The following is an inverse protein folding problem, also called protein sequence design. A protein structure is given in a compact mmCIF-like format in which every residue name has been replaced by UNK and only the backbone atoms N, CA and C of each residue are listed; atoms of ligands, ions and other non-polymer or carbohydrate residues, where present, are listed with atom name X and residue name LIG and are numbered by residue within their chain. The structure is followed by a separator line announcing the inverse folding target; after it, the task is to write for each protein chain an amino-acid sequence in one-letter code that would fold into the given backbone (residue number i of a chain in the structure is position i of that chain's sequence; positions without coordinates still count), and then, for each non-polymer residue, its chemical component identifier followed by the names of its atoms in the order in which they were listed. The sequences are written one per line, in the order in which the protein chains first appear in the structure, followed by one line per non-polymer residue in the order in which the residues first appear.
data_IF_869033626463
#
_entry.id   IF_869033626463
#
_cell.length_a   1.000
_cell.length_b   1.000
_cell.length_c   1.000
_cell.angle_alpha   90.00
_cell.angle_beta   90.00
_cell.angle_gamma   90.00
#
_symmetry.space_group_name_H-M   'P 1'
#
loop_
_entity.id
_entity.type
_entity.pdbx_description
1 polymer ?
#
# COMPACT_ATOMS: atom_id res chain seq x y z
N UNK A 1 15.48 -7.92 -0.43
CA UNK A 1 16.13 -6.32 -0.15
C UNK A 1 15.66 -6.10 1.38
N UNK A 2 16.98 -5.58 1.78
CA UNK A 2 16.79 -5.15 3.06
C UNK A 2 16.04 -3.62 3.66
N UNK A 3 15.46 -2.77 2.71
CA UNK A 3 14.49 -2.15 2.75
C UNK A 3 13.15 -2.40 2.76
N UNK A 4 12.61 -3.16 2.20
CA UNK A 4 11.26 -3.67 1.98
C UNK A 4 10.57 -3.94 2.98
N UNK A 5 8.81 -3.86 3.05
CA UNK A 5 8.74 -3.95 4.66
C UNK A 5 8.40 -5.93 4.72
N UNK A 6 9.21 -6.45 5.59
CA UNK A 6 9.09 -7.99 5.96
C UNK A 6 7.59 -7.98 6.87
N UNK A 7 6.62 -8.95 6.76
CA UNK A 7 5.92 -9.70 8.12
C UNK A 7 6.52 -10.05 9.20
N UNK A 8 6.50 -8.76 10.49
CA UNK A 8 6.62 -9.28 11.64
C UNK A 8 7.38 -10.85 12.20
N UNK A 9 7.18 -12.15 11.65
CA UNK A 9 6.85 -13.22 11.55
C UNK A 9 8.30 -13.70 11.10
N UNK A 10 8.87 -12.83 10.02
CA UNK A 10 9.52 -13.37 8.97
C UNK A 10 11.05 -13.08 9.63
N UNK A 11 12.45 -13.81 9.64
CA UNK A 11 13.59 -13.63 9.84
C UNK A 11 14.20 -12.58 9.30
N UNK A 12 13.59 -12.33 7.98
CA UNK A 12 14.20 -10.92 7.67
C UNK A 12 13.67 -9.38 8.19
N UNK A 13 12.91 -9.69 8.95
CA UNK A 13 12.19 -8.54 9.59
C UNK A 13 12.97 -7.56 9.95
N UNK A 14 13.23 -6.20 10.22
CA UNK A 14 13.48 -5.29 10.80
C UNK A 14 13.12 -3.68 10.91
N UNK A 15 12.41 -3.52 11.79
CA UNK A 15 11.21 -1.92 12.54
C UNK A 15 11.91 -1.12 11.54
N UNK A 16 12.51 -0.75 11.55
CA UNK A 16 13.00 0.40 10.43
C UNK A 16 12.27 0.53 8.73
N UNK A 17 12.61 -1.18 8.37
CA UNK A 17 11.58 -1.34 6.80
C UNK A 17 10.04 -0.92 7.08
N UNK A 18 9.02 -0.67 8.59
CA UNK A 18 7.98 -0.13 8.76
C UNK A 18 8.45 1.61 7.78
N UNK A 19 9.13 2.22 7.40
CA UNK A 19 9.28 3.93 7.30
C UNK A 19 9.87 3.68 5.71
N UNK A 20 11.24 2.43 6.01
CA UNK A 20 12.10 2.95 4.59
C UNK A 20 11.19 1.69 2.96
N UNK A 21 9.92 0.96 3.55
CA UNK A 21 9.48 0.18 2.45
C UNK A 21 8.84 1.27 1.75
N UNK A 22 8.12 2.64 2.05
CA UNK A 22 7.70 3.46 1.26
C UNK A 22 8.27 4.33 0.22
N UNK A 23 9.48 4.44 0.49
CA UNK A 23 10.49 4.35 -0.27
C UNK A 23 11.22 3.51 -1.58
N UNK A 24 10.58 2.67 -1.19
CA UNK A 24 11.32 1.35 -2.60
C UNK A 24 10.38 0.89 -3.52
N UNK A 25 11.20 0.62 -4.77
CA UNK A 25 9.61 -0.04 -5.80
C UNK A 25 10.52 -1.32 -6.66
N UNK A 26 9.30 -2.13 -6.82
CA UNK A 26 9.69 -3.16 -7.41
C UNK A 26 10.41 -3.26 -8.61
N UNK A 27 10.11 -2.16 -9.59
CA UNK A 27 10.61 -2.26 -10.67
C UNK A 27 9.92 -0.17 -11.15
N UNK A 28 11.00 -0.34 -13.03
CA UNK A 28 10.87 1.11 -13.40
C UNK A 28 9.86 1.36 -13.41
N UNK A 29 8.58 0.63 -14.37
CA UNK A 29 7.25 1.33 -14.31
C UNK A 29 6.64 1.67 -12.80
N UNK A 30 6.67 0.79 -11.80
CA UNK A 30 6.43 1.03 -10.53
C UNK A 30 7.09 1.93 -9.76
N UNK A 31 7.89 2.66 -9.79
CA UNK A 31 8.58 4.04 -9.71
C UNK A 31 7.88 4.78 -10.51
N UNK A 32 8.01 4.78 -11.93
CA UNK A 32 7.44 5.78 -12.70
C UNK A 32 6.12 6.52 -12.07
N UNK A 33 5.06 5.34 -12.07
CA UNK A 33 3.89 5.97 -12.15
C UNK A 33 3.37 6.40 -10.77
N UNK A 34 4.59 6.26 -9.65
CA UNK A 34 4.00 6.95 -8.40
C UNK A 34 4.74 8.09 -8.26
N UNK A 35 5.77 8.19 -8.77
CA UNK A 35 6.72 9.50 -8.73
C UNK A 35 5.60 10.40 -9.75
N UNK A 36 5.20 9.83 -10.69
CA UNK A 36 4.41 10.95 -11.72
C UNK A 36 2.85 11.31 -11.53
N UNK A 37 2.26 10.41 -10.23
CA UNK A 37 1.00 10.61 -9.34
C UNK A 37 1.63 11.74 -8.59
N UNK A 38 2.95 11.76 -7.59
CA UNK A 38 2.83 12.66 -6.84
C UNK A 38 3.34 14.35 -7.19
N UNK A 39 3.90 13.96 -8.33
CA UNK A 39 4.75 15.60 -9.23
C UNK A 39 3.22 15.87 -9.79
N UNK A 40 2.24 15.70 -10.43
CA UNK A 40 0.97 15.91 -10.73
C UNK A 40 -0.24 16.56 -9.12
N UNK A 41 -0.22 15.82 -8.49
CA UNK A 41 -1.12 15.62 -7.80
C UNK A 41 -0.91 16.15 -6.20
N UNK A 42 0.41 15.85 -5.87
CA UNK A 42 1.66 16.16 -4.71
C UNK A 42 1.21 17.28 -5.03
N UNK A 43 1.92 17.96 -5.65
CA UNK A 43 2.57 19.76 -6.18
C UNK A 43 1.24 20.62 -5.80
N UNK A 44 0.11 20.39 -6.20
CA UNK A 44 -0.76 20.76 -6.03
C UNK A 44 -1.79 21.04 -4.79
N UNK A 45 -1.58 19.71 -3.51
CA UNK A 45 -1.56 19.70 -2.41
C UNK A 45 -0.61 20.33 -1.53
N UNK A 46 0.82 20.26 -1.91
CA UNK A 46 1.79 20.90 -0.93
C UNK A 46 1.70 22.49 -1.69
N UNK A 47 1.60 23.09 -2.36
CA UNK A 47 0.88 24.60 -2.58
C UNK A 47 0.08 25.19 -1.61
N UNK A 48 -0.99 23.85 -1.39
CA UNK A 48 -2.22 24.37 -0.67
C UNK A 48 -1.72 24.34 1.09
N UNK A 49 -0.96 23.51 1.26
CA UNK A 49 -0.41 23.03 2.49
C UNK A 49 0.56 23.23 3.07
N UNK A 50 1.24 24.13 2.27
CA UNK A 50 3.01 23.58 2.44
C UNK A 50 3.96 22.49 2.78
N UNK A 51 4.86 22.37 2.78
CA UNK A 51 5.67 21.15 2.79
C UNK A 51 5.57 20.35 3.97
N UNK A 52 5.33 21.32 5.46
CA UNK A 52 5.19 20.10 6.26
C UNK A 52 3.84 19.26 6.42
N UNK A 53 2.69 20.06 6.32
CA UNK A 53 1.40 19.14 6.30
C UNK A 53 1.52 18.32 5.19
N UNK A 54 1.86 18.89 4.22
CA UNK A 54 1.46 17.89 3.11
C UNK A 54 3.15 16.04 3.27
N UNK A 55 4.62 16.76 4.13
CA UNK A 55 4.86 15.56 4.12
C UNK A 55 4.38 14.87 5.64
N UNK A 56 3.47 15.85 6.30
CA UNK A 56 2.75 14.63 7.15
C UNK A 56 1.27 14.01 6.92
N UNK A 57 1.09 14.36 6.03
CA UNK A 57 0.15 13.65 4.93
C UNK A 57 0.19 12.37 4.23
N UNK A 58 1.73 12.69 3.85
CA UNK A 58 2.35 11.51 3.37
C UNK A 58 2.60 10.39 3.79
N UNK A 59 2.93 10.84 4.89
CA UNK A 59 3.22 9.59 6.12
C UNK A 59 2.15 8.84 6.53
N UNK A 60 1.59 9.85 7.01
CA UNK A 60 0.10 8.97 7.90
C UNK A 60 -0.62 8.25 6.62
N UNK A 61 -0.54 8.44 5.06
CA UNK A 61 -1.07 8.21 4.15
C UNK A 61 -0.57 6.65 4.26
N UNK A 62 0.86 6.67 4.33
CA UNK A 62 1.96 5.32 3.68
C UNK A 62 1.65 4.36 5.15
N UNK A 63 2.31 5.17 6.67
CA UNK A 63 1.48 4.57 7.76
C UNK A 63 0.28 3.53 7.38
N UNK A 64 -0.12 4.41 7.15
CA UNK A 64 -1.66 3.43 7.78
C UNK A 64 -2.25 2.44 6.42
N UNK A 65 -1.50 2.83 5.27
CA UNK A 65 -1.37 1.48 4.38
C UNK A 65 -0.40 0.30 4.85
N UNK A 66 0.20 0.54 5.33
CA UNK A 66 1.28 0.00 5.97
C UNK A 66 0.77 -0.92 7.16
N UNK A 67 -0.47 -0.25 7.75
CA UNK A 67 -0.82 -1.12 9.10
C UNK A 67 -1.77 -1.94 8.39
N UNK A 68 -2.59 -1.68 7.32
CA UNK A 68 -4.00 -2.61 6.84
C UNK A 68 -3.08 -3.19 6.20
N UNK A 69 -1.94 -3.17 5.22
CA UNK A 69 -1.47 -4.32 4.42
C UNK A 69 -0.83 -5.57 5.46
N UNK A 70 -0.62 -5.15 6.28
CA UNK A 70 0.35 -6.06 7.98
C UNK A 70 -0.71 -6.80 8.27
N UNK A 71 -2.36 -5.81 8.91
CA UNK A 71 -3.14 -6.76 8.87
C UNK A 71 -3.79 -7.48 8.38
N UNK A 72 -4.06 -7.20 6.94
CA UNK A 72 -4.45 -8.69 5.99
C UNK A 72 -3.40 -9.23 6.31
N UNK A 73 -2.37 -9.78 5.86
CA UNK A 73 -1.13 -10.42 5.95
C UNK A 73 -1.22 -10.91 7.42
N UNK A 74 -1.28 -10.85 8.28
CA UNK A 74 -1.46 -11.27 10.28
C UNK A 74 -2.64 -12.34 9.39
N UNK A 75 -4.17 -11.87 9.07
CA UNK A 75 -4.89 -12.52 8.43
C UNK A 75 -4.57 -13.71 7.95
N UNK A 76 -4.03 -13.67 6.86
CA UNK A 76 -3.60 -15.03 6.04
C UNK A 76 -2.65 -15.46 6.60
N UNK A 77 -1.52 -15.06 7.44
CA UNK A 77 -0.86 -15.88 8.45
C UNK A 77 -1.66 -16.61 9.31
N UNK A 78 -2.31 -16.26 9.56
CA UNK A 78 -3.19 -17.16 10.70
C UNK A 78 -4.39 -18.40 10.05
N UNK A 79 -4.63 -17.81 9.00
CA UNK A 79 -5.30 -19.07 7.79
C UNK A 79 -4.47 -19.49 7.69
N UNK A 80 -3.14 -19.86 7.58
CA UNK A 80 -2.24 -20.59 6.49
C UNK A 80 -1.46 -21.92 7.61
N UNK A 81 -0.86 -20.91 9.01
CA UNK A 81 -0.66 -21.91 10.10
C UNK A 81 -1.48 -22.75 10.35
N UNK A 82 -2.72 -22.40 10.36
CA UNK A 82 -3.89 -23.14 11.00
C UNK A 82 -4.04 -24.71 9.95
N UNK A 83 -3.67 -24.48 8.91
CA UNK A 83 -4.06 -25.05 7.81
C UNK A 83 -2.58 -26.33 7.19
N UNK A 84 -1.26 -26.32 8.35
CA UNK A 84 -0.10 -27.17 7.93
C UNK A 84 0.33 -27.57 9.30
N UNK A 85 0.43 -28.79 9.67
CA UNK A 85 1.24 -29.64 10.85
C UNK A 85 2.15 -28.46 11.94
N UNK A 86 2.64 -28.50 12.47
CA UNK A 86 3.32 -27.92 13.67
C UNK A 86 5.07 -27.98 13.19
N UNK A 87 5.13 -29.18 12.46
CA UNK A 87 6.68 -29.48 11.73
C UNK A 87 6.90 -29.17 10.94
N UNK A 88 5.96 -28.72 9.93
CA UNK A 88 5.73 -28.08 8.48
C UNK A 88 6.03 -26.73 8.73
N UNK A 89 4.86 -26.16 9.83
CA UNK A 89 5.45 -24.76 10.31
C UNK A 89 6.55 -24.24 10.54
N UNK A 90 7.50 -24.78 11.54
CA UNK A 90 8.92 -24.86 12.00
C UNK A 90 9.53 -25.03 10.84
N UNK A 91 9.58 -26.18 10.01
CA UNK A 91 10.60 -26.09 8.54
C UNK A 91 10.53 -25.16 7.56
N UNK A 92 9.03 -23.97 7.54
CA UNK A 92 8.80 -23.12 6.95
C UNK A 92 9.66 -21.71 7.49
N UNK A 93 9.25 -21.49 9.20
CA UNK A 93 9.74 -20.82 9.64
C UNK A 93 11.99 -20.35 9.54
N UNK A 94 12.05 -21.89 9.96
CA UNK A 94 13.53 -22.31 10.05
C UNK A 94 14.32 -22.16 8.70
N UNK A 95 13.86 -22.29 7.56
CA UNK A 95 14.56 -23.16 6.34
C UNK A 95 13.76 -22.11 5.36
N UNK A 96 12.56 -21.44 5.59
CA UNK A 96 11.76 -20.70 4.14
C UNK A 96 13.30 -19.51 3.36
N UNK A 97 13.18 -18.66 4.22
CA UNK A 97 14.23 -17.78 3.82
C UNK A 97 15.31 -18.20 3.12
N UNK A 98 16.19 -19.65 3.34
CA UNK A 98 16.98 -19.67 2.77
C UNK A 98 16.83 -20.16 1.38
N UNK A 99 15.37 -21.09 1.46
CA UNK A 99 14.81 -21.76 0.63
C UNK A 99 14.39 -20.60 -0.74
N UNK A 100 13.95 -19.95 0.10
CA UNK A 100 13.80 -18.52 -1.50
C UNK A 100 14.77 -18.23 -2.13
N UNK A 101 15.82 -17.30 -1.12
CA UNK A 101 17.20 -17.38 -1.55
C UNK A 101 17.68 -17.89 -3.01
N UNK A 102 17.47 -19.21 -2.63
CA UNK A 102 17.73 -20.36 -3.61
C UNK A 102 17.27 -20.73 -4.71
N UNK A 103 15.73 -19.71 -4.72
CA UNK A 103 15.08 -19.96 -5.82
C UNK A 103 14.00 -21.64 -5.58
N UNK A 104 14.07 -22.15 -4.40
CA UNK A 104 13.13 -22.93 -4.04
C UNK A 104 12.03 -22.48 -3.65
N UNK A 105 11.30 -23.64 -4.04
CA UNK A 105 9.43 -23.62 -3.03
C UNK A 105 9.34 -24.87 -2.64
N UNK A 106 8.41 -25.43 -1.50
CA UNK A 106 8.39 -25.93 -0.72
C UNK A 106 6.87 -26.48 -1.62
N UNK A 107 7.10 -28.19 -1.52
CA UNK A 107 6.26 -28.71 -2.48
C UNK A 107 4.58 -28.87 -1.83
N UNK A 108 4.48 -28.61 -0.58
CA UNK A 108 3.28 -28.56 -0.07
C UNK A 108 2.80 -26.98 -0.56
N UNK A 109 1.51 -26.95 -0.55
CA UNK A 109 0.96 -25.88 -1.02
C UNK A 109 0.75 -24.69 0.07
N UNK A 110 0.46 -25.11 0.95
CA UNK A 110 0.48 -24.59 2.53
C UNK A 110 1.54 -24.06 2.49
N UNK A 111 2.78 -24.83 3.17
CA UNK A 111 3.93 -24.18 3.33
C UNK A 111 4.89 -23.41 2.10
N UNK A 112 4.48 -23.35 0.86
CA UNK A 112 4.75 -22.72 -0.17
C UNK A 112 4.15 -21.40 -0.10
N UNK A 113 2.79 -21.32 -0.01
CA UNK A 113 2.15 -20.36 0.35
C UNK A 113 2.61 -19.17 1.61
N UNK A 114 2.88 -19.92 2.48
CA UNK A 114 3.47 -19.16 3.85
C UNK A 114 5.15 -18.80 3.88
N UNK A 115 6.03 -19.66 2.95
CA UNK A 115 7.16 -19.17 2.80
C UNK A 115 6.65 -17.43 1.50
N UNK A 116 6.39 -17.56 0.43
CA UNK A 116 6.21 -16.81 -0.13
C UNK A 116 5.51 -15.20 0.72
N UNK A 117 4.65 -15.81 1.68
CA UNK A 117 3.93 -14.75 2.83
C UNK A 117 5.11 -13.99 3.55
N UNK A 118 5.99 -14.94 4.13
CA UNK A 118 6.93 -14.54 5.03
C UNK A 118 8.07 -13.78 4.19
N UNK A 119 8.63 -14.31 2.79
CA UNK A 119 9.58 -14.50 2.44
C UNK A 119 9.34 -13.24 1.25
N UNK A 120 8.06 -12.10 1.00
CA UNK A 120 8.29 -11.65 -0.13
C UNK A 120 8.61 -9.92 0.44
N UNK A 121 8.89 -8.86 0.38
CA UNK A 121 8.92 -7.95 0.86
C UNK A 121 7.96 -7.00 0.16
N UNK A 122 7.39 -6.27 0.84
CA UNK A 122 6.26 -4.99 0.64
C UNK A 122 7.36 -4.11 -0.03
N UNK A 123 7.06 -3.36 -0.65
CA UNK A 123 7.19 -2.26 -1.01
C UNK A 123 6.92 -1.01 -1.93
N UNK A 124 7.05 0.25 -1.99
CA UNK A 124 5.85 1.07 -2.90
C UNK A 124 5.40 2.34 -2.10
N UNK A 125 5.38 3.27 -2.25
CA UNK A 125 4.61 4.37 -1.94
C UNK A 125 3.51 4.54 -2.72
N UNK A 126 2.69 3.66 -2.92
CA UNK A 126 1.02 3.59 -3.74
C UNK A 126 -0.08 4.30 -2.96
N UNK A 127 0.69 3.05 -1.42
CA UNK A 127 -0.53 3.82 -0.23
C UNK A 127 -0.99 5.59 -0.26
N UNK A 128 0.59 5.61 -0.21
CA UNK A 128 0.67 7.32 0.16
C UNK A 128 0.18 7.99 -0.85
N UNK A 129 0.62 7.58 -2.26
CA UNK A 129 -0.16 7.92 -3.47
C UNK A 129 -2.29 8.10 -3.50
N UNK A 130 -2.58 6.74 -3.02
CA UNK A 130 -3.42 6.79 -3.34
C UNK A 130 -4.39 7.42 -1.87
N UNK A 131 -3.69 7.95 -1.00
CA UNK A 131 -4.33 8.95 -0.08
C UNK A 131 -3.94 10.37 -0.68
N UNK A 132 -2.76 10.83 -1.62
CA UNK A 132 -3.00 11.67 -2.22
C UNK A 132 -4.26 12.45 -3.29
N UNK A 133 -3.99 10.83 -4.15
CA UNK A 133 -5.41 11.08 -4.64
C UNK A 133 -6.84 11.07 -4.12
N UNK A 134 -6.74 10.23 -3.05
CA UNK A 134 -8.20 10.95 -2.08
C UNK A 134 -8.10 12.43 -2.05
N UNK A 135 -7.24 13.08 -1.10
CA UNK A 135 -7.04 14.09 -0.65
C UNK A 135 -7.21 15.15 -2.21
N UNK A 136 -6.82 14.96 -3.30
CA UNK A 136 -6.84 15.51 -4.23
C UNK A 136 -8.61 15.46 -4.65
N UNK A 137 -9.12 14.51 -4.95
CA UNK A 137 -10.54 14.43 -5.09
C UNK A 137 -11.81 15.23 -4.17
N UNK A 138 -11.24 15.28 -3.07
CA UNK A 138 -11.95 15.64 -1.87
C UNK A 138 -11.93 17.06 -1.75
N UNK A 139 -10.53 17.43 -2.20
CA UNK A 139 -10.57 19.04 -2.10
C UNK A 139 -10.54 20.12 -3.81
N UNK A 140 -10.86 19.14 -4.54
CA UNK A 140 -10.60 19.78 -6.11
C UNK A 140 -11.64 19.15 -6.81
N UNK A 141 -12.75 18.58 -6.12
CA UNK A 141 -13.96 17.78 -6.76
C UNK A 141 -14.14 17.82 -8.61
N UNK A 142 -14.32 19.24 -8.76
CA UNK A 142 -14.80 19.81 -10.00
C UNK A 142 -13.69 19.64 -11.07
N UNK A 143 -12.34 19.53 -10.59
CA UNK A 143 -11.16 19.80 -11.47
C UNK A 143 -11.48 18.56 -12.49
N UNK A 144 -11.22 19.08 -14.06
CA UNK A 144 -11.21 18.12 -14.85
C UNK A 144 -9.98 17.58 -15.48
N UNK A 145 -9.76 16.06 -14.83
CA UNK A 145 -8.57 15.24 -15.44
C UNK A 145 -8.63 14.15 -16.76
N UNK A 146 -7.49 14.94 -17.51
CA UNK A 146 -7.88 14.29 -19.06
C UNK A 146 -7.31 12.99 -18.59
N UNK A 147 -8.52 12.22 -19.49
CA UNK A 147 -7.91 10.71 -19.29
C UNK A 147 -7.41 10.67 -21.04
N UNK A 148 -5.61 9.93 -21.19
CA UNK A 148 -5.01 9.98 -22.59
C UNK A 148 -5.84 9.78 -23.43
N UNK A 149 -6.01 8.11 -23.06
CA UNK A 149 -6.83 7.19 -24.41
C UNK A 149 -8.09 6.69 -23.92
N UNK A 150 -9.31 6.82 -24.45
CA UNK A 150 -9.82 8.23 -25.61
C UNK A 150 -9.54 9.10 -24.59
N UNK A 151 -9.15 10.56 -25.05
CA UNK A 151 -9.85 12.08 -24.21
C UNK A 151 -10.68 12.14 -23.71
N UNK A 152 -10.99 11.73 -22.98
CA UNK A 152 -12.24 11.68 -22.20
C UNK A 152 -11.88 12.58 -20.95
N UNK A 153 -12.68 14.05 -20.61
CA UNK A 153 -11.84 14.68 -19.29
C UNK A 153 -13.15 14.10 -18.14
N UNK A 154 -12.47 13.60 -17.24
CA UNK A 154 -13.24 13.65 -15.96
C UNK A 154 -13.25 14.21 -14.71
N UNK A 155 -14.34 14.63 -14.18
CA UNK A 155 -14.13 15.27 -12.85
C UNK A 155 -13.59 14.59 -11.57
N UNK A 156 -12.43 15.18 -10.71
CA UNK A 156 -11.34 14.42 -10.15
C UNK A 156 -12.60 13.03 -9.16
N UNK A 157 -13.46 13.86 -8.57
CA UNK A 157 -14.18 13.48 -7.91
C UNK A 157 -14.72 11.84 -8.16
N UNK A 158 -14.96 12.11 -9.39
CA UNK A 158 -15.35 10.89 -10.38
C UNK A 158 -14.50 9.62 -10.37
N UNK A 159 -13.35 10.14 -10.84
CA UNK A 159 -11.80 9.51 -10.99
C UNK A 159 -11.25 8.89 -9.75
N UNK A 160 -11.36 9.48 -8.70
CA UNK A 160 -11.14 9.02 -7.15
C UNK A 160 -12.19 8.13 -6.92
N UNK A 161 -13.76 8.58 -6.80
CA UNK A 161 -14.43 7.26 -6.75
C UNK A 161 -14.48 6.21 -6.93
N UNK A 162 -14.32 5.97 -8.64
CA UNK A 162 -14.19 5.04 -9.28
C UNK A 162 -12.88 3.97 -9.03
N UNK A 163 -11.81 4.92 -9.36
CA UNK A 163 -10.51 4.15 -8.62
C UNK A 163 -10.73 3.07 -7.45
N UNK A 164 -10.88 4.42 -6.46
CA UNK A 164 -11.21 3.63 -5.17
C UNK A 164 -12.11 2.26 -4.90
N UNK A 165 -13.29 2.43 -5.37
CA UNK A 165 -14.22 1.44 -6.19
C UNK A 165 -13.77 0.03 -6.54
N UNK A 166 -12.67 0.24 -7.60
CA UNK A 166 -12.11 -0.78 -8.11
C UNK A 166 -11.19 -1.50 -7.34
N UNK A 167 -10.45 -0.69 -6.35
CA UNK A 167 -9.42 -1.41 -5.69
C UNK A 167 -10.13 -2.07 -4.55
N UNK A 168 -11.26 -1.49 -3.86
CA UNK A 168 -12.03 -2.05 -3.12
C UNK A 168 -12.71 -3.77 -3.94
N UNK A 169 -13.38 -3.40 -4.59
CA UNK A 169 -13.66 -4.87 -5.91
C UNK A 169 -12.41 -5.60 -5.90
N UNK A 170 -11.40 -5.21 -6.20
CA UNK A 170 -9.97 -6.29 -6.34
C UNK A 170 -9.43 -6.66 -5.93
N UNK A 171 -9.54 -6.08 -3.98
CA UNK A 171 -8.99 -6.35 -2.74
C UNK A 171 -9.96 -7.47 -2.32
N UNK A 172 -11.29 -7.91 -3.31
CA UNK A 172 -11.91 -9.29 -2.86
C UNK A 172 -12.24 -9.78 -3.72
N UNK A 173 -11.69 -9.54 -5.02
CA UNK A 173 -11.97 -10.80 -6.06
C UNK A 173 -10.72 -11.50 -6.66
N UNK A 174 -9.84 -10.67 -6.17
CA UNK A 174 -8.40 -11.23 -7.10
C UNK A 174 -7.70 -11.68 -5.89
N UNK A 175 -7.64 -13.11 -6.04
CA UNK A 175 -6.42 -13.90 -4.81
C UNK A 175 -4.96 -13.61 -5.38
N UNK A 176 -4.59 -13.69 -4.82
CA UNK A 176 -2.69 -13.34 -4.58
C UNK A 176 -2.41 -11.82 -4.72
N UNK A 177 -3.37 -11.06 -5.27
CA UNK A 177 -3.32 -9.37 -5.09
C UNK A 177 -4.04 -8.68 -4.13
N UNK A 178 -4.76 -8.87 -3.54
CA UNK A 178 -5.60 -8.83 -2.70
C UNK A 178 -5.12 -7.95 -1.67
N UNK A 179 -4.08 -8.37 -1.04
CA UNK A 179 -3.06 -7.49 0.18
C UNK A 179 -2.40 -6.00 -0.25
N UNK A 180 -2.47 -6.17 -1.60
CA UNK A 180 -1.74 -4.90 -2.37
C UNK A 180 -3.19 -3.99 -2.60
N UNK A 181 -4.12 -4.12 -3.18
CA UNK A 181 -5.40 -3.45 -3.01
C UNK A 181 -6.11 -2.96 -1.53
N UNK A 182 -5.44 -3.68 -0.52
CA UNK A 182 -6.27 -3.66 0.96
C UNK A 182 -4.92 -2.27 1.14
N UNK A 183 -3.68 -2.08 0.90
CA UNK A 183 -2.67 -1.03 1.25
C UNK A 183 -3.12 0.14 1.00
N UNK A 184 -3.77 -0.11 -0.55
CA UNK A 184 -3.79 1.12 -1.20
C UNK A 184 -5.34 1.92 -0.65
N UNK A 185 -6.78 0.73 -0.40
CA UNK A 185 -7.81 1.30 0.68
C UNK A 185 -7.49 2.16 1.95
N UNK A 186 -6.39 1.22 2.23
CA UNK A 186 -5.87 2.07 3.99
C UNK A 186 -4.89 3.16 3.86
N UNK A 187 -4.05 3.65 3.03
CA UNK A 187 -3.95 4.67 2.56
C UNK A 187 -4.74 5.83 2.31
N UNK A 188 -5.69 5.54 1.32
CA UNK A 188 -7.24 6.32 1.38
C UNK A 188 -7.65 6.33 2.83
N UNK A 189 -8.23 5.51 3.36
CA UNK A 189 -9.03 5.75 4.66
C UNK A 189 -8.31 6.29 6.16
N UNK A 190 -7.10 6.27 6.05
CA UNK A 190 -6.24 7.02 6.99
C UNK A 190 -5.97 8.52 6.25
N UNK A 191 -5.43 8.96 5.07
CA UNK A 191 -5.63 10.15 4.43
C UNK A 191 -7.19 10.89 4.68
N UNK A 192 -7.99 9.94 4.65
CA UNK A 192 -9.36 10.28 4.86
C UNK A 192 -10.05 10.89 6.13
N UNK A 193 -9.24 10.46 7.38
CA UNK A 193 -9.63 10.83 8.45
C UNK A 193 -8.68 11.56 8.97
N UNK A 194 -7.37 12.00 8.29
CA UNK A 194 -6.63 13.02 8.74
C UNK A 194 -7.30 14.12 8.24
N UNK A 195 -7.67 14.46 6.95
CA UNK A 195 -8.36 15.62 6.11
C UNK A 195 -9.70 15.79 6.65
N UNK A 196 -10.50 15.06 7.50
CA UNK A 196 -11.48 15.19 8.14
C UNK A 196 -11.07 15.65 9.76
N UNK A 197 -9.87 15.22 10.24
CA UNK A 197 -9.37 15.91 11.71
C UNK A 197 -9.07 17.27 11.49
N UNK A 198 -8.26 17.60 10.18
CA UNK A 198 -7.63 18.88 10.00
C UNK A 198 -8.78 19.93 9.43
N UNK A 199 -9.91 19.54 8.30
CA UNK A 199 -11.46 20.57 8.62
C UNK A 199 -11.98 20.62 10.06
N UNK A 200 -11.65 20.08 11.08
CA UNK A 200 -12.29 20.53 12.50
C UNK A 200 -11.64 21.42 12.86
N UNK A 201 -10.19 21.52 12.70
CA UNK A 201 -8.94 22.18 13.62
C UNK A 201 -8.51 23.17 12.82
N UNK A 202 -8.62 23.15 11.53
CA UNK A 202 -7.95 24.39 11.28
C UNK A 202 -8.56 24.89 10.30
N UNK A 203 -8.12 26.57 10.23
CA UNK A 203 -9.36 28.17 9.89
C UNK A 203 -8.83 28.00 8.75
N UNK A 204 -7.89 27.49 7.93
CA UNK A 204 -6.81 27.42 6.37
C UNK A 204 -6.54 26.06 5.99
N UNK A 205 -7.34 25.31 5.45
CA UNK A 205 -7.27 23.95 5.13
C UNK A 205 -6.62 23.90 3.56
N UNK A 206 -7.97 24.81 2.85
CA UNK A 206 -8.36 25.05 1.46
C UNK A 206 -8.47 26.12 1.38
#
# INVERSE_FOLDING_TARGET
STLGLYFPKSENFKPVQILTHMFMHANFWHLFFNMYALFIFGQVLENVWGPKRFLIYYLVCGLGAALTHESVIAYEYARLVNNITPDNLELVLNEGSAYYEAGKVFSDSGMQSLQLLLNTPTVGASGAVFGILLAFGVLFPNTQLMIIFPPIPIKAKYFVLIYGGIELFLAFTQPGSNIAHAAHLGGMLFGFILLRYWRKTTKTLY
#
